data_IF_664819987636
#
_entry.id   IF_664819987636
#
_cell.length_a   1.000
_cell.length_b   1.000
_cell.length_c   1.000
_cell.angle_alpha   90.00
_cell.angle_beta   90.00
_cell.angle_gamma   90.00
#
_symmetry.space_group_name_H-M   'P 1'
#
loop_
_entity.id
_entity.type
_entity.pdbx_description
1 polymer ?
#
# COMPACT_ATOMS: atom_id res chain seq x y z
N UNK A 1 3.54 -10.32 -35.65
CA UNK A 1 2.37 -10.25 -34.73
C UNK A 1 1.84 -9.01 -34.71
N UNK A 2 0.00 -9.18 -35.16
CA UNK A 2 0.05 -7.38 -34.99
C UNK A 2 0.04 -7.10 -33.52
N UNK A 3 0.40 -5.92 -33.04
CA UNK A 3 0.73 -5.07 -32.02
C UNK A 3 -1.01 -5.96 -30.69
N UNK A 4 -0.11 -5.83 -29.86
CA UNK A 4 -1.74 -6.26 -28.66
C UNK A 4 -2.12 -4.78 -28.17
N UNK A 5 -3.51 -4.11 -28.58
CA UNK A 5 -4.16 -2.98 -28.39
C UNK A 5 -4.97 -3.52 -27.09
N UNK A 6 -4.97 -2.43 -25.91
CA UNK A 6 -5.41 -2.41 -24.97
C UNK A 6 -6.88 -1.37 -24.67
N UNK A 7 -7.70 -1.57 -24.68
CA UNK A 7 -8.55 -0.49 -23.84
C UNK A 7 -8.82 -0.21 -22.87
N UNK A 8 -7.75 -0.12 -21.73
CA UNK A 8 -7.44 0.16 -20.69
C UNK A 8 -6.66 0.18 -19.90
N UNK A 9 -5.65 1.02 -19.75
CA UNK A 9 -4.68 0.82 -18.66
C UNK A 9 -5.05 1.11 -17.16
N UNK A 10 -4.26 0.48 -16.26
CA UNK A 10 -4.41 0.53 -14.75
C UNK A 10 -3.42 0.97 -14.49
N UNK A 11 -2.74 1.99 -13.70
CA UNK A 11 -1.45 1.45 -13.15
C UNK A 11 -1.58 1.10 -11.57
N UNK A 12 -0.66 0.24 -11.05
CA UNK A 12 -0.91 0.01 -9.89
C UNK A 12 -1.75 -1.17 -9.55
N UNK A 13 -1.73 -2.57 -8.85
CA UNK A 13 -2.20 -3.55 -8.23
C UNK A 13 -2.46 -3.40 -6.99
N UNK A 14 -2.55 -1.83 -6.15
CA UNK A 14 -3.10 -2.17 -5.05
C UNK A 14 -4.72 -2.45 -5.17
N UNK A 15 -5.41 -1.92 -3.82
CA UNK A 15 -6.62 -1.65 -3.67
C UNK A 15 -7.58 -1.14 -4.52
N UNK A 16 -7.49 -0.31 -5.21
CA UNK A 16 -7.74 0.78 -5.99
C UNK A 16 -7.48 0.12 -7.22
N UNK A 17 -6.09 0.34 -7.54
CA UNK A 17 -5.77 -0.73 -8.90
C UNK A 17 -6.53 -2.12 -9.14
N UNK A 18 -6.87 -2.94 -8.06
CA UNK A 18 -6.83 -4.07 -8.64
C UNK A 18 -8.78 -4.15 -8.50
N UNK A 19 -9.47 -3.60 -7.89
CA UNK A 19 -10.88 -3.25 -8.02
C UNK A 19 -11.26 -2.54 -9.84
N UNK A 20 -10.34 -0.93 -9.87
CA UNK A 20 -10.82 -1.15 -11.02
C UNK A 20 -10.73 -1.85 -11.90
N UNK A 21 -9.82 -2.94 -12.64
CA UNK A 21 -8.83 -3.73 -13.27
C UNK A 21 -10.13 -5.00 -13.36
N UNK A 22 -10.65 -5.53 -12.06
CA UNK A 22 -12.13 -6.20 -12.01
C UNK A 22 -13.20 -5.34 -12.76
N UNK A 23 -13.26 -4.06 -12.33
CA UNK A 23 -14.93 -3.80 -12.89
C UNK A 23 -14.83 -3.56 -14.81
N UNK A 24 -13.36 -3.00 -14.61
CA UNK A 24 -13.04 -3.00 -16.26
C UNK A 24 -13.12 -4.44 -17.49
N UNK A 25 -12.68 -5.30 -16.55
CA UNK A 25 -12.30 -6.72 -17.25
C UNK A 25 -14.07 -7.48 -17.16
N UNK A 26 -14.56 -7.23 -16.16
CA UNK A 26 -15.98 -7.42 -15.87
C UNK A 26 -16.91 -7.03 -17.40
N UNK A 27 -16.50 -5.42 -17.43
CA UNK A 27 -17.31 -4.79 -18.60
C UNK A 27 -17.15 -5.58 -19.79
N UNK A 28 -15.94 -6.41 -20.43
CA UNK A 28 -15.55 -6.74 -21.34
C UNK A 28 -14.43 -5.83 -21.98
N UNK A 29 -13.90 -5.15 -21.52
CA UNK A 29 -12.89 -4.27 -21.97
C UNK A 29 -11.21 -5.12 -21.42
N UNK A 30 -10.49 -4.99 -22.63
CA UNK A 30 -9.28 -5.54 -22.22
C UNK A 30 -8.57 -4.47 -22.11
N UNK A 31 -7.83 -4.87 -20.68
CA UNK A 31 -7.26 -3.67 -19.53
C UNK A 31 -6.12 -4.75 -19.63
N UNK A 32 -5.07 -3.83 -19.06
CA UNK A 32 -3.97 -4.18 -19.12
C UNK A 32 -3.70 -3.35 -17.46
N UNK A 33 -2.89 -4.02 -16.82
CA UNK A 33 -2.15 -3.67 -15.24
C UNK A 33 -0.80 -3.71 -15.45
N UNK A 34 -0.17 -2.36 -15.29
CA UNK A 34 1.05 -1.65 -14.53
C UNK A 34 1.38 -2.06 -13.93
N UNK A 35 2.28 -2.71 -12.98
CA UNK A 35 2.54 -2.85 -11.86
C UNK A 35 4.45 -2.43 -11.82
N UNK A 36 5.09 -2.12 -10.70
CA UNK A 36 6.09 -1.70 -10.65
C UNK A 36 6.76 -2.88 -9.39
N UNK A 37 5.97 -3.35 -8.75
CA UNK A 37 6.59 -4.08 -7.57
C UNK A 37 6.55 -5.49 -8.05
N UNK A 38 7.69 -6.40 -7.06
CA UNK A 38 7.74 -7.76 -7.35
C UNK A 38 5.86 -8.84 -7.34
N UNK A 39 5.82 -9.78 -7.73
CA UNK A 39 4.96 -10.69 -7.35
C UNK A 39 5.14 -11.46 -5.93
N UNK A 40 4.38 -11.64 -5.49
CA UNK A 40 4.29 -12.43 -3.85
C UNK A 40 3.82 -13.73 -4.12
N UNK A 41 4.96 -14.35 -3.59
CA UNK A 41 4.30 -15.99 -3.32
C UNK A 41 4.39 -16.22 -1.83
N UNK A 42 3.03 -16.57 -1.40
CA UNK A 42 2.51 -16.82 0.02
C UNK A 42 3.47 -17.56 0.21
N UNK A 43 3.73 -18.90 -0.40
CA UNK A 43 4.42 -20.36 0.27
C UNK A 43 5.98 -19.45 0.89
N UNK A 44 6.51 -18.54 0.10
CA UNK A 44 7.78 -17.77 0.72
C UNK A 44 7.45 -16.68 1.14
N UNK A 45 6.63 -16.02 1.43
CA UNK A 45 6.54 -14.42 1.36
C UNK A 45 6.01 -14.31 2.87
N UNK A 46 4.69 -15.47 3.21
CA UNK A 46 4.39 -15.75 4.55
C UNK A 46 4.75 -17.10 5.11
N UNK A 47 5.51 -16.62 5.85
CA UNK A 47 6.25 -18.24 6.67
C UNK A 47 6.14 -17.49 7.78
N UNK A 48 5.65 -16.93 8.37
CA UNK A 48 5.95 -16.30 9.88
C UNK A 48 4.26 -16.35 10.51
N UNK A 49 4.12 -17.65 11.12
CA UNK A 49 3.32 -18.08 11.51
C UNK A 49 3.32 -18.29 13.05
N UNK A 50 3.33 -17.32 13.71
CA UNK A 50 4.37 -17.70 15.25
C UNK A 50 4.07 -16.10 15.89
N UNK A 51 3.55 -16.14 16.87
CA UNK A 51 2.86 -15.28 17.88
C UNK A 51 3.86 -14.37 17.71
N UNK A 52 3.93 -13.00 17.93
CA UNK A 52 4.41 -11.80 18.01
C UNK A 52 5.87 -12.37 19.37
N UNK A 53 5.28 -12.61 20.34
CA UNK A 53 6.56 -13.08 21.27
C UNK A 53 6.97 -14.22 20.67
N UNK A 54 7.31 -14.95 20.22
CA UNK A 54 7.73 -16.05 19.80
C UNK A 54 8.81 -15.72 18.33
N UNK A 55 8.14 -14.45 18.17
CA UNK A 55 9.15 -14.11 17.07
C UNK A 55 10.87 -13.49 17.40
N UNK A 56 11.92 -13.96 16.71
CA UNK A 56 12.92 -13.48 16.80
C UNK A 56 13.50 -11.88 17.36
N UNK A 57 13.42 -11.54 19.00
CA UNK A 57 13.86 -10.25 19.11
C UNK A 57 12.56 -9.46 19.23
N UNK A 58 11.40 -10.40 19.18
CA UNK A 58 10.15 -9.99 19.61
C UNK A 58 9.49 -9.14 17.82
N UNK A 59 10.52 -9.47 17.19
CA UNK A 59 9.81 -8.83 15.74
C UNK A 59 11.13 -7.54 15.63
N UNK A 60 11.73 -6.93 16.58
CA UNK A 60 12.52 -5.58 16.57
C UNK A 60 13.60 -5.61 15.32
N UNK A 61 14.06 -6.69 15.24
CA UNK A 61 15.37 -6.89 14.35
C UNK A 61 16.03 -6.33 14.47
N UNK A 62 16.91 -5.72 13.30
CA UNK A 62 18.15 -5.00 12.85
C UNK A 62 17.43 -3.69 12.62
N UNK A 63 17.18 -2.59 13.79
CA UNK A 63 16.69 -1.10 13.37
C UNK A 63 17.95 -0.56 12.85
N UNK A 64 19.30 -1.19 12.86
CA UNK A 64 19.90 -0.01 12.33
C UNK A 64 19.92 -0.29 10.87
N UNK A 65 19.82 -1.58 10.30
CA UNK A 65 19.62 -1.91 9.20
C UNK A 65 18.35 -0.95 8.68
N UNK A 66 17.32 -1.43 9.19
CA UNK A 66 15.67 -0.74 8.65
C UNK A 66 15.96 0.77 8.83
N UNK A 67 17.06 1.47 9.45
CA UNK A 67 16.84 2.86 9.81
C UNK A 67 17.82 3.44 8.14
N UNK A 68 18.81 2.58 8.15
CA UNK A 68 19.81 2.85 7.24
C UNK A 68 19.23 2.33 5.50
N UNK A 69 18.40 1.47 5.49
CA UNK A 69 17.49 1.53 4.18
C UNK A 69 16.32 1.86 4.25
N UNK A 70 15.42 1.73 4.78
CA UNK A 70 14.10 2.20 4.81
C UNK A 70 14.06 3.40 6.26
N UNK A 71 14.44 4.38 5.95
CA UNK A 71 14.44 5.35 7.44
C UNK A 71 13.07 6.33 7.53
N UNK A 72 12.16 6.10 6.26
CA UNK A 72 10.98 6.55 6.19
C UNK A 72 9.76 5.62 6.70
N UNK A 73 10.10 4.55 5.86
CA UNK A 73 9.38 3.50 6.46
C UNK A 73 9.48 3.06 7.69
N UNK A 74 10.31 2.73 8.25
CA UNK A 74 10.50 2.44 9.71
C UNK A 74 9.91 3.25 10.72
N UNK A 75 9.31 4.36 10.31
CA UNK A 75 8.63 5.36 11.11
C UNK A 75 6.99 4.86 11.50
N UNK A 76 7.02 3.36 10.54
CA UNK A 76 5.64 2.75 10.24
C UNK A 76 5.73 1.99 11.59
N UNK A 77 4.95 1.54 12.57
CA UNK A 77 5.41 0.89 13.34
C UNK A 77 5.17 -0.57 12.83
N UNK A 78 4.46 -1.09 12.01
CA UNK A 78 4.48 -2.33 11.00
C UNK A 78 5.50 -2.52 10.21
N UNK A 79 6.72 -1.21 9.92
CA UNK A 79 7.96 -1.65 9.10
C UNK A 79 8.64 -2.60 10.38
N UNK A 80 8.57 -3.86 10.57
CA UNK A 80 9.72 -4.73 11.75
C UNK A 80 10.34 -5.36 10.58
N UNK A 81 11.39 -6.43 11.09
CA UNK A 81 11.89 -7.13 10.48
C UNK A 81 11.56 -8.32 9.31
N UNK A 82 9.96 -9.08 10.12
CA UNK A 82 9.33 -9.46 9.08
C UNK A 82 8.76 -8.92 8.08
N UNK A 83 7.74 -8.12 7.99
CA UNK A 83 7.10 -7.27 7.11
C UNK A 83 8.04 -6.45 6.50
N UNK A 84 9.51 -5.56 7.05
CA UNK A 84 9.99 -5.08 6.49
C UNK A 84 9.76 -5.16 4.93
N UNK A 85 10.17 -6.26 4.41
CA UNK A 85 10.09 -6.83 2.94
C UNK A 85 9.34 -6.31 2.42
N UNK A 86 7.65 -5.91 2.97
CA UNK A 86 6.94 -5.15 1.91
C UNK A 86 6.60 -4.04 2.04
N UNK A 87 7.53 -2.99 2.56
CA UNK A 87 7.95 -2.04 2.13
C UNK A 87 8.56 -1.14 1.41
N UNK A 88 9.14 -0.75 0.76
CA UNK A 88 9.85 -0.38 0.15
C UNK A 88 11.35 -0.19 0.49
N UNK A 89 12.04 0.26 -0.47
CA UNK A 89 13.74 0.58 -0.03
C UNK A 89 13.72 1.91 -0.01
N UNK A 90 14.26 2.50 0.91
CA UNK A 90 13.76 4.64 0.01
C UNK A 90 14.93 4.99 -0.60
N UNK A 91 16.21 4.25 -0.38
CA UNK A 91 17.04 4.66 -0.95
C UNK A 91 17.34 4.15 -2.85
N UNK A 92 16.51 3.52 -3.51
CA UNK A 92 16.36 2.60 -4.48
C UNK A 92 15.05 3.29 -4.69
N UNK A 93 14.11 3.96 -3.92
CA UNK A 93 12.81 4.45 -4.71
C UNK A 93 12.72 5.97 -3.85
N UNK A 94 13.47 6.45 -3.76
CA UNK A 94 13.80 8.31 -3.02
C UNK A 94 12.67 9.16 -3.92
N UNK A 95 12.27 9.89 -3.19
CA UNK A 95 11.18 10.68 -3.65
C UNK A 95 11.71 12.19 -3.09
N UNK A 96 11.06 13.49 -3.72
CA UNK A 96 10.98 14.61 -3.16
C UNK A 96 9.88 15.53 -2.26
N UNK A 97 9.55 15.78 -0.70
CA UNK A 97 9.02 17.11 -0.88
C UNK A 97 8.79 18.25 -1.26
N UNK A 98 7.98 19.42 -1.52
CA UNK A 98 8.17 20.87 -1.62
C UNK A 98 8.58 21.34 -0.46
N UNK A 99 9.49 22.32 -0.36
CA UNK A 99 10.56 23.08 0.62
C UNK A 99 8.85 23.51 2.12
N UNK A 100 9.13 23.49 2.50
CA UNK A 100 8.49 23.99 3.81
C UNK A 100 7.31 22.63 4.52
N UNK A 101 7.19 21.30 3.21
CA UNK A 101 5.80 20.63 3.33
C UNK A 101 6.18 19.26 3.24
N UNK A 102 6.88 18.66 4.88
CA UNK A 102 7.49 17.52 4.80
C UNK A 102 6.24 16.14 4.29
N UNK A 103 6.71 15.22 4.17
CA UNK A 103 5.98 14.27 3.96
C UNK A 103 6.51 12.84 3.85
N UNK A 104 6.09 12.15 4.98
CA UNK A 104 6.16 10.47 4.84
C UNK A 104 5.79 9.48 4.36
N UNK A 105 5.89 8.86 3.37
CA UNK A 105 5.50 8.78 2.70
C UNK A 105 5.55 6.84 2.39
N UNK A 106 4.93 5.89 3.37
CA UNK A 106 4.58 4.71 3.69
C UNK A 106 4.23 4.46 2.90
N UNK A 107 4.24 3.34 1.96
CA UNK A 107 4.24 3.08 0.69
C UNK A 107 5.21 1.24 0.51
N UNK A 108 3.95 0.25 0.02
CA UNK A 108 4.90 -0.85 -0.49
C UNK A 108 4.97 -0.87 -2.02
N UNK A 109 5.70 -1.89 -2.40
CA UNK A 109 5.82 -2.17 -3.68
C UNK A 109 6.54 -3.42 -4.23
N UNK A 110 4.87 -4.26 -4.14
CA UNK A 110 4.51 -5.17 -4.90
C UNK A 110 3.28 -5.76 -5.24
N UNK A 111 3.05 -6.38 -6.24
CA UNK A 111 1.95 -7.11 -6.29
C UNK A 111 0.91 -6.70 -5.50
N UNK A 112 -0.35 -6.72 -5.66
CA UNK A 112 -1.39 -6.32 -4.40
C UNK A 112 -1.05 -4.34 -3.27
N UNK A 113 0.25 -3.74 -3.61
CA UNK A 113 0.52 -3.06 -2.80
C UNK A 113 -0.16 -3.30 -1.55
N UNK A 114 -0.94 -2.11 -1.02
CA UNK A 114 -0.94 -1.78 0.63
C UNK A 114 -2.07 -2.77 1.13
N UNK A 115 -3.01 -3.32 0.16
CA UNK A 115 -3.81 -4.51 0.24
C UNK A 115 -3.34 -5.29 1.25
N UNK A 116 -2.17 -5.61 0.97
CA UNK A 116 -1.36 -7.45 2.19
C UNK A 116 -0.67 -6.94 3.33
N UNK A 117 -0.39 -5.43 3.61
CA UNK A 117 0.53 -4.98 4.36
C UNK A 117 -0.38 -4.51 5.64
N UNK A 118 -1.68 -3.45 5.60
CA UNK A 118 -2.38 -3.06 6.37
C UNK A 118 -2.91 -3.47 7.62
N UNK A 119 -3.55 -2.64 8.53
CA UNK A 119 -4.19 -3.64 10.02
C UNK A 119 -5.53 -4.39 9.33
N UNK A 120 -6.36 -4.24 8.48
CA UNK A 120 -7.01 -4.86 8.10
C UNK A 120 -8.58 -4.93 8.92
N UNK A 121 -8.66 -3.88 9.55
CA UNK A 121 -9.77 -3.11 10.53
C UNK A 121 -10.71 -2.64 9.71
N UNK A 122 -11.56 -3.19 9.71
CA UNK A 122 -12.97 -2.21 8.61
C UNK A 122 -13.68 -2.13 9.76
N UNK A 123 -14.23 -0.89 9.86
CA UNK A 123 -15.47 -0.06 10.27
C UNK A 123 -16.61 0.11 9.82
N UNK A 124 -17.71 0.44 9.84
CA UNK A 124 -18.74 0.82 9.21
C UNK A 124 -18.82 2.29 9.94
N UNK A 125 -18.53 3.48 8.79
CA UNK A 125 -18.50 4.62 9.42
C UNK A 125 -19.67 5.20 9.14
N UNK A 126 -19.68 6.26 10.05
CA UNK A 126 -21.24 6.96 10.20
C UNK A 126 -21.24 8.12 9.36
N UNK A 127 -22.79 8.52 9.63
CA UNK A 127 -22.61 9.91 8.56
C UNK A 127 -21.66 10.94 8.61
N UNK A 128 -21.09 11.33 9.70
CA UNK A 128 -20.64 12.19 10.30
C UNK A 128 -19.27 11.81 10.06
N UNK A 129 -18.59 11.04 9.74
CA UNK A 129 -17.34 10.78 9.05
C UNK A 129 -17.51 11.29 7.75
N UNK A 130 -18.43 11.54 7.02
CA UNK A 130 -18.86 12.16 5.51
C UNK A 130 -19.09 13.43 5.61
N UNK A 131 -20.17 13.72 6.44
CA UNK A 131 -20.64 15.34 6.66
C UNK A 131 -19.59 16.18 7.56
N UNK A 132 -18.51 15.32 8.71
CA UNK A 132 -18.42 16.71 9.35
C UNK A 132 -17.41 17.63 8.26
N UNK A 133 -16.87 17.50 7.40
CA UNK A 133 -16.25 18.65 7.07
C UNK A 133 -17.35 19.83 6.97
N UNK A 134 -18.67 19.57 6.07
CA UNK A 134 -19.36 21.02 5.74
C UNK A 134 -19.82 21.14 7.09
N UNK A 135 -20.12 19.74 7.72
CA UNK A 135 -21.03 20.92 9.00
C UNK A 135 -20.06 21.85 10.02
N UNK A 136 -18.44 21.36 10.09
CA UNK A 136 -17.39 22.46 10.37
C UNK A 136 -17.11 23.36 9.58
N UNK A 137 -17.37 23.74 8.53
CA UNK A 137 -17.42 24.82 7.58
C UNK A 137 -15.72 24.78 6.97
N UNK A 138 -15.40 23.65 6.98
CA UNK A 138 -14.07 23.12 7.01
C UNK A 138 -13.25 22.71 5.15
N UNK A 139 -14.46 22.50 4.79
CA UNK A 139 -14.06 21.71 3.08
C UNK A 139 -15.65 20.97 3.05
N UNK A 140 -15.60 20.15 1.70
CA UNK A 140 -17.43 19.91 1.23
C UNK A 140 -16.83 18.61 1.72
N UNK A 141 -18.43 17.78 1.66
CA UNK A 141 -18.66 16.59 2.08
C UNK A 141 -18.31 15.52 0.71
N UNK A 142 -17.78 14.42 1.83
CA UNK A 142 -17.85 13.46 0.63
C UNK A 142 -19.14 13.09 -0.33
N UNK A 143 -18.76 12.72 -1.60
CA UNK A 143 -20.14 12.53 -2.26
C UNK A 143 -20.27 10.88 -2.23
N UNK A 144 -20.73 10.34 -1.16
CA UNK A 144 -20.90 9.07 -0.67
C UNK A 144 -21.87 9.20 -0.13
N UNK A 145 -23.17 8.30 -0.73
CA UNK A 145 -24.36 7.93 -0.10
C UNK A 145 -24.56 6.55 -0.33
#
# INVERSE_FOLDING_TARGET
>A
MPPLTYDAIVVGSGISGGWAAKELTQKGLRTIVLEAGRPIDPAVDYVEHVMPYEKRYRAMGDRNRLQRYQPIQSQCGACDEYAGKFFVNDLDNPYSTPEGKPFSWIRGRQVGGKSIMWGRCVFRWSDLDYEANAKEGIAVDWPLR
#
